data_IF_718228209746
#
_entry.id   IF_718228209746
#
_cell.length_a   1.000
_cell.length_b   1.000
_cell.length_c   1.000
_cell.angle_alpha   90.00
_cell.angle_beta   90.00
_cell.angle_gamma   90.00
#
_symmetry.space_group_name_H-M   'P 1'
#
loop_
_entity.id
_entity.type
_entity.pdbx_description
1 polymer ?
#
# COMPACT_ATOMS: atom_id res chain seq x y z
N UNK A 1 -1.48 7.58 -1.50
CA UNK A 1 -2.52 6.41 -1.97
C UNK A 1 -2.16 6.21 -3.07
N UNK A 2 -1.61 6.97 -4.46
CA UNK A 2 -1.43 6.38 -5.67
C UNK A 2 0.07 5.32 -5.53
N UNK A 3 0.82 5.35 -4.63
CA UNK A 3 1.63 4.15 -4.23
C UNK A 3 0.59 3.01 -4.68
N UNK A 4 -0.10 3.16 -3.53
CA UNK A 4 -0.81 1.73 -3.48
C UNK A 4 -2.08 0.75 -4.35
N UNK A 5 -3.00 2.51 -4.98
CA UNK A 5 -3.77 1.56 -6.58
C UNK A 5 -2.64 1.27 -7.32
N UNK A 6 -1.48 2.11 -7.32
CA UNK A 6 -0.63 1.86 -8.75
C UNK A 6 0.09 0.24 -8.45
N UNK A 7 0.01 -0.10 -6.98
CA UNK A 7 0.90 -1.15 -6.91
C UNK A 7 -0.32 -2.53 -7.30
N UNK A 8 -1.71 -2.27 -6.92
CA UNK A 8 -2.66 -3.17 -6.96
C UNK A 8 -3.22 -3.67 -8.56
N UNK A 9 -3.23 -2.74 -8.96
CA UNK A 9 -3.04 -2.55 -10.76
C UNK A 9 -2.53 -3.89 -11.22
N UNK A 10 -1.17 -3.66 -11.27
CA UNK A 10 -0.64 -4.94 -11.94
C UNK A 10 -0.36 -6.19 -11.27
N UNK A 11 -0.55 -6.20 -10.02
CA UNK A 11 -0.54 -7.38 -9.07
C UNK A 11 -1.63 -8.19 -9.61
N UNK A 12 -3.16 -7.27 -9.66
CA UNK A 12 -4.03 -7.91 -10.00
C UNK A 12 -4.72 -8.56 -11.08
N UNK A 13 -3.58 -8.53 -12.17
CA UNK A 13 -3.52 -9.30 -13.37
C UNK A 13 -3.16 -11.12 -12.94
N UNK A 14 -2.32 -11.25 -12.15
CA UNK A 14 -2.58 -12.02 -11.50
C UNK A 14 -4.05 -13.58 -11.66
N UNK A 15 -4.93 -12.40 -11.07
CA UNK A 15 -6.61 -12.82 -11.12
C UNK A 15 -7.23 -13.20 -11.88
N UNK A 16 -8.44 -14.27 -11.83
CA UNK A 16 -9.40 -14.07 -12.28
C UNK A 16 -10.18 -12.49 -13.25
N UNK A 17 -10.24 -12.13 -14.22
CA UNK A 17 -10.92 -11.13 -14.78
C UNK A 17 -11.81 -10.08 -13.96
N UNK A 18 -12.76 -11.15 -13.49
CA UNK A 18 -13.42 -10.59 -12.75
C UNK A 18 -12.96 -9.82 -11.23
N UNK A 19 -12.19 -10.60 -10.34
CA UNK A 19 -11.86 -10.30 -9.23
C UNK A 19 -10.57 -8.86 -9.57
N UNK A 20 -9.85 -8.97 -10.81
CA UNK A 20 -9.34 -8.12 -11.11
C UNK A 20 -9.82 -7.07 -11.02
N UNK A 21 -10.78 -6.73 -12.39
CA UNK A 21 -12.12 -5.40 -12.18
C UNK A 21 -12.37 -5.27 -11.11
N UNK A 22 -12.90 -5.91 -9.86
CA UNK A 22 -13.20 -5.64 -8.82
C UNK A 22 -12.05 -5.05 -7.66
N UNK A 23 -10.70 -5.38 -7.73
CA UNK A 23 -9.80 -5.03 -6.97
C UNK A 23 -9.58 -3.32 -7.94
N UNK A 24 -8.95 -3.55 -8.77
CA UNK A 24 -8.97 -2.39 -10.42
C UNK A 24 -9.84 -0.58 -9.58
N UNK A 25 -10.95 -1.37 -9.85
CA UNK A 25 -12.00 -0.57 -9.74
C UNK A 25 -12.52 0.29 -8.61
N UNK A 26 -12.20 -0.62 -7.49
CA UNK A 26 -12.32 -0.19 -6.00
C UNK A 26 -11.40 0.42 -5.46
N UNK A 27 -9.71 -0.28 -5.77
CA UNK A 27 -8.77 0.86 -5.21
C UNK A 27 -8.77 2.09 -6.02
N UNK A 28 -8.87 2.55 -7.09
CA UNK A 28 -9.08 3.86 -7.66
C UNK A 28 -9.94 4.28 -7.57
N UNK A 29 -11.64 4.05 -7.05
CA UNK A 29 -12.36 4.82 -6.50
C UNK A 29 -12.11 5.33 -5.43
N UNK A 30 -11.56 4.52 -4.41
CA UNK A 30 -11.41 5.06 -2.98
C UNK A 30 -10.10 5.88 -3.05
N UNK A 31 -9.02 5.41 -4.00
CA UNK A 31 -7.98 6.46 -3.88
C UNK A 31 -8.34 8.01 -4.30
N UNK A 32 -9.25 7.98 -5.35
CA UNK A 32 -9.93 8.93 -5.72
C UNK A 32 -10.25 9.87 -4.82
N UNK A 33 -11.28 9.14 -3.86
CA UNK A 33 -12.04 9.78 -3.00
C UNK A 33 -11.22 10.25 -1.85
N UNK A 34 -9.72 9.24 -1.01
CA UNK A 34 -8.90 10.09 -0.41
C UNK A 34 -8.36 11.25 -1.20
N UNK A 35 -8.22 11.63 -2.39
CA UNK A 35 -7.06 12.80 -2.90
C UNK A 35 -8.20 13.95 -2.49
N UNK A 36 -9.66 13.59 -3.19
CA UNK A 36 -10.40 14.74 -3.24
C UNK A 36 -10.98 15.07 -1.90
N UNK A 37 -11.03 14.18 -0.75
CA UNK A 37 -10.75 15.13 0.92
C UNK A 37 -9.98 15.38 0.97
N UNK A 38 -8.75 14.99 0.57
CA UNK A 38 -7.29 15.35 0.98
C UNK A 38 -7.59 17.13 0.33
N UNK A 39 -7.55 17.22 -1.05
CA UNK A 39 -7.92 18.49 -1.38
C UNK A 39 -8.88 19.33 -1.21
N UNK A 40 -10.09 18.44 -0.70
CA UNK A 40 -11.19 19.96 -0.19
C UNK A 40 -10.99 20.45 1.31
N UNK A 41 -10.35 19.36 1.76
CA UNK A 41 -9.92 19.79 3.35
C UNK A 41 -8.47 19.84 3.83
N UNK A 42 -7.74 20.52 3.21
CA UNK A 42 -6.34 21.07 3.35
C UNK A 42 -5.93 21.45 5.03
N UNK A 43 -6.71 21.25 5.65
CA UNK A 43 -7.21 21.70 7.31
C UNK A 43 -7.05 20.20 8.00
N UNK A 44 -7.65 19.30 7.13
CA UNK A 44 -7.55 18.16 8.15
C UNK A 44 -6.98 17.28 9.06
N UNK A 45 -6.67 16.77 10.07
CA UNK A 45 -6.25 16.51 11.46
C UNK A 45 -5.77 15.25 10.66
N UNK A 46 -4.23 15.28 10.99
CA UNK A 46 -3.17 14.16 10.61
C UNK A 46 -4.11 12.54 11.44
N UNK A 47 -4.35 12.32 12.58
CA UNK A 47 -4.84 11.03 12.59
C UNK A 47 -5.84 10.50 11.35
N UNK A 48 -6.89 11.70 10.73
CA UNK A 48 -7.79 11.12 9.71
C UNK A 48 -7.01 10.55 8.35
N UNK A 49 -5.44 11.11 7.65
CA UNK A 49 -5.23 10.29 7.02
C UNK A 49 -4.25 9.00 7.72
N UNK A 50 -3.82 9.21 9.09
CA UNK A 50 -3.71 8.06 9.24
C UNK A 50 -4.17 6.43 9.15
N UNK A 51 -5.90 7.28 9.71
CA UNK A 51 -6.73 5.96 9.71
C UNK A 51 -7.45 5.73 8.07
N UNK A 52 -7.58 6.86 7.26
CA UNK A 52 -7.69 6.41 5.59
C UNK A 52 -6.33 5.14 5.38
N UNK A 53 -5.02 5.35 5.19
CA UNK A 53 -3.91 4.70 5.04
C UNK A 53 -4.60 2.94 6.00
N UNK A 54 -4.78 2.99 7.41
CA UNK A 54 -4.81 1.87 7.83
C UNK A 54 -5.84 0.85 7.17
N UNK A 55 -7.00 1.98 6.64
CA UNK A 55 -8.45 1.17 5.94
C UNK A 55 -7.82 0.83 4.65
N UNK A 56 -7.11 1.34 3.79
CA UNK A 56 -6.47 1.03 3.12
C UNK A 56 -5.75 0.04 2.77
N UNK A 57 -4.40 -0.27 4.19
CA UNK A 57 -3.82 -1.57 4.35
C UNK A 57 -4.82 -2.73 4.56
N UNK A 58 -5.98 -2.60 5.54
CA UNK A 58 -6.61 -3.55 5.81
C UNK A 58 -7.51 -3.86 4.71
N UNK A 59 -7.90 -3.59 3.78
CA UNK A 59 -8.70 -3.20 2.61
C UNK A 59 -7.69 -4.32 1.72
N UNK A 60 -6.30 -3.99 1.36
CA UNK A 60 -5.60 -5.10 0.50
C UNK A 60 -5.94 -6.74 1.34
N UNK A 61 -5.65 -6.20 2.51
CA UNK A 61 -5.29 -7.94 2.75
C UNK A 61 -6.39 -8.86 2.53
N UNK A 62 -7.56 -8.28 2.59
CA UNK A 62 -9.09 -8.98 2.19
C UNK A 62 -8.39 -9.74 0.71
N UNK A 63 -7.91 -9.63 0.04
CA UNK A 63 -7.09 -10.07 -1.06
C UNK A 63 -6.49 -11.33 -1.08
N UNK A 64 -5.48 -11.56 -0.53
CA UNK A 64 -4.09 -11.97 -0.14
C UNK A 64 -4.82 -13.35 -0.65
N UNK A 65 -5.30 -14.19 0.13
CA UNK A 65 -6.05 -15.59 0.29
C UNK A 65 -6.13 -15.81 -1.53
N UNK A 66 -6.40 -14.81 -1.97
CA UNK A 66 -6.97 -14.54 -3.54
C UNK A 66 -5.67 -14.85 -4.54
N UNK A 67 -4.65 -13.80 -4.16
CA UNK A 67 -3.11 -14.50 -4.56
C UNK A 67 -2.25 -14.77 -4.21
N UNK A 68 -2.36 -15.56 -2.76
CA UNK A 68 -1.62 -16.96 -2.44
C UNK A 68 -2.48 -17.91 -3.23
N UNK A 69 -3.86 -18.08 -3.74
CA UNK A 69 -4.00 -19.26 -4.22
C UNK A 69 -3.60 -19.12 -6.06
N UNK A 70 -3.39 -17.84 -6.23
CA UNK A 70 -3.19 -17.68 -7.82
C UNK A 70 -1.58 -18.60 -8.13
N UNK A 71 -1.64 -18.98 -9.39
CA UNK A 71 -0.92 -19.66 -10.02
C UNK A 71 0.16 -18.52 -10.45
N UNK A 72 0.06 -17.45 -10.80
CA UNK A 72 0.98 -16.27 -11.52
C UNK A 72 1.20 -15.05 -10.14
N UNK A 73 0.80 -15.34 -8.79
CA UNK A 73 1.66 -14.32 -7.85
C UNK A 73 2.32 -15.51 -6.64
N UNK A 74 0.99 -16.73 -5.84
CA UNK A 74 1.68 -17.54 -5.18
C UNK A 74 1.98 -16.72 -3.63
N UNK A 75 2.85 -17.90 -2.30
CA UNK A 75 2.80 -17.17 -1.28
C UNK A 75 4.18 -15.84 -1.06
N UNK A 76 4.92 -16.02 -2.23
CA UNK A 76 6.26 -15.14 -1.93
C UNK A 76 5.55 -13.86 -2.36
N UNK A 77 4.67 -13.55 -3.54
CA UNK A 77 3.81 -12.01 -4.08
C UNK A 77 3.48 -11.83 -2.30
N UNK A 78 2.34 -12.57 -1.91
CA UNK A 78 1.81 -12.25 -0.73
C UNK A 78 2.49 -11.61 0.53
N UNK A 79 3.31 -12.21 0.50
CA UNK A 79 4.61 -11.99 1.81
C UNK A 79 5.07 -11.12 2.05
N UNK A 80 5.11 -10.47 0.35
CA UNK A 80 6.12 -9.01 0.07
C UNK A 80 5.07 -8.11 0.05
N UNK A 81 3.73 -8.27 -0.14
CA UNK A 81 2.53 -7.34 -0.33
C UNK A 81 2.41 -7.14 0.66
N UNK A 82 2.29 -8.21 1.98
CA UNK A 82 2.02 -7.67 3.31
C UNK A 82 3.34 -7.24 4.04
N UNK A 83 4.36 -7.60 3.94
CA UNK A 83 5.99 -7.06 4.46
C UNK A 83 5.81 -5.42 4.07
N UNK A 84 5.18 -4.95 2.79
CA UNK A 84 5.19 -3.49 2.29
C UNK A 84 4.46 -3.16 2.97
N UNK A 85 3.14 -3.58 2.99
CA UNK A 85 1.83 -3.09 3.52
C UNK A 85 2.26 -2.50 5.49
N UNK A 86 3.16 -3.70 5.77
CA UNK A 86 3.35 -2.98 7.62
C UNK A 86 4.35 -2.03 7.12
N UNK A 87 5.28 -1.93 6.54
CA UNK A 87 6.31 -0.68 6.19
C UNK A 87 5.35 0.31 6.17
N UNK A 88 4.38 0.58 4.96
CA UNK A 88 2.96 1.51 5.19
C UNK A 88 2.72 1.97 6.38
N UNK A 89 1.98 1.15 6.82
CA UNK A 89 1.25 0.65 8.33
C UNK A 89 1.96 1.86 9.93
N UNK A 90 3.50 0.81 9.93
CA UNK A 90 4.29 1.28 11.00
C UNK A 90 4.95 2.97 10.52
N UNK A 91 5.21 3.35 9.37
CA UNK A 91 5.43 4.62 8.80
C UNK A 91 4.26 5.97 9.31
N UNK A 92 2.75 5.04 8.79
CA UNK A 92 2.13 6.20 9.41
C UNK A 92 1.80 6.35 10.91
N UNK A 93 2.24 4.85 11.40
CA UNK A 93 1.84 4.99 12.62
C UNK A 93 3.06 6.13 13.46
N UNK A 94 3.70 6.01 13.30
CA UNK A 94 5.74 6.80 13.64
C UNK A 94 5.03 8.01 13.27
N UNK A 95 4.53 8.65 11.91
CA UNK A 95 3.91 10.27 11.77
C UNK A 95 2.98 10.34 12.80
N UNK A 96 1.61 9.40 13.01
CA UNK A 96 0.82 10.12 13.47
C UNK A 96 0.91 10.56 14.80
N UNK A 97 2.00 9.44 15.78
CA UNK A 97 2.40 9.40 16.71
C UNK A 97 3.61 10.92 17.39
N UNK A 98 4.32 10.92 16.07
CA UNK A 98 5.41 12.31 16.21
C UNK A 98 6.79 11.53 16.72
N UNK A 99 6.58 9.89 17.07
CA UNK A 99 7.69 9.54 17.97
C UNK A 99 8.01 8.44 17.07
N UNK A 100 9.21 7.60 17.04
CA UNK A 100 10.43 8.10 17.70
C UNK A 100 10.91 9.67 17.14
N UNK A 101 11.71 10.89 18.15
CA UNK A 101 12.46 11.47 17.04
C UNK A 101 13.79 11.27 17.20
N UNK A 102 14.81 10.64 17.12
CA UNK A 102 16.12 10.27 17.50
C UNK A 102 16.81 11.40 17.60
N UNK A 103 16.52 12.71 16.35
CA UNK A 103 17.96 13.13 16.23
C UNK A 103 16.85 14.81 15.27
N UNK A 104 16.66 15.12 16.27
CA UNK A 104 15.72 16.52 16.13
C UNK A 104 16.28 17.44 14.71
N UNK A 105 15.56 17.86 13.90
CA UNK A 105 16.47 19.03 13.21
C UNK A 105 17.37 17.76 11.69
N UNK A 106 17.46 16.85 11.87
CA UNK A 106 18.60 15.86 11.19
C UNK A 106 17.82 14.49 10.92
N UNK A 107 17.25 13.57 11.49
CA UNK A 107 16.10 12.25 11.16
C UNK A 107 15.82 12.10 12.14
N UNK A 108 14.01 12.33 12.07
CA UNK A 108 12.77 12.46 12.79
C UNK A 108 11.95 11.72 12.52
N UNK A 109 10.96 12.15 12.93
CA UNK A 109 9.74 10.81 12.56
C UNK A 109 8.78 11.17 11.57
N UNK A 110 9.80 12.39 10.85
CA UNK A 110 9.02 12.14 9.46
C UNK A 110 10.11 11.71 8.41
N UNK A 111 10.97 11.75 8.51
CA UNK A 111 12.12 10.92 7.59
C UNK A 111 11.88 9.21 8.48
N UNK A 112 11.62 8.66 9.12
CA UNK A 112 11.19 7.30 9.74
C UNK A 112 10.14 7.34 8.77
N UNK A 113 9.42 7.98 8.71
CA UNK A 113 7.97 7.64 7.87
C UNK A 113 8.51 7.78 6.40
N UNK A 114 9.04 8.77 5.85
CA UNK A 114 9.58 8.10 4.58
C UNK A 114 10.23 6.97 4.35
N UNK A 115 11.35 7.11 5.10
CA UNK A 115 12.16 5.14 4.88
C UNK A 115 10.93 4.01 4.91
N UNK A 116 9.96 4.15 5.89
CA UNK A 116 8.90 3.13 6.11
C UNK A 116 8.37 2.96 4.32
N UNK A 117 7.99 4.08 3.95
CA UNK A 117 7.50 4.57 2.62
C UNK A 117 8.21 4.09 1.52
N UNK A 118 9.57 4.17 1.59
CA UNK A 118 10.48 3.40 0.55
C UNK A 118 10.80 2.21 0.43
N UNK A 119 10.85 1.32 1.90
CA UNK A 119 11.07 0.16 2.08
C UNK A 119 9.61 -0.42 1.81
N UNK A 120 8.46 -0.17 2.11
CA UNK A 120 7.17 -0.84 1.47
C UNK A 120 6.85 -0.97 -0.21
N UNK A 121 7.39 0.68 -0.65
CA UNK A 121 7.63 0.75 -2.19
C UNK A 121 8.51 -0.67 -2.74
N UNK A 122 9.22 -0.90 -2.18
CA UNK A 122 10.49 -1.50 -2.91
C UNK A 122 10.26 -3.23 -3.12
N UNK A 123 9.42 -3.57 -1.57
CA UNK A 123 8.75 -4.88 -1.26
C UNK A 123 7.49 -4.95 -2.33
N UNK A 124 7.03 -3.19 -2.91
CA UNK A 124 5.60 -3.83 -3.80
C UNK A 124 6.17 -3.93 -5.04
N UNK A 125 7.22 -3.31 -5.15
CA UNK A 125 7.88 -3.51 -6.70
C UNK A 125 8.82 -4.68 -7.05
N UNK A 126 8.71 -5.53 -6.00
CA UNK A 126 9.66 -6.86 -6.24
C UNK A 126 8.49 -7.69 -6.56
N UNK A 127 7.43 -7.67 -5.85
CA UNK A 127 5.98 -8.31 -5.91
C UNK A 127 5.67 -8.24 -7.10
N UNK A 128 5.56 -6.70 -8.10
CA UNK A 128 4.48 -6.76 -9.31
C UNK A 128 5.92 -7.11 -10.35
N UNK A 129 6.94 -7.20 -10.08
CA UNK A 129 8.06 -7.75 -11.13
C UNK A 129 7.97 -9.60 -11.34
N UNK A 130 7.42 -10.17 -10.16
CA UNK A 130 7.92 -11.47 -10.10
C UNK A 130 6.44 -11.62 -10.67
N UNK A 131 5.01 -11.17 -10.22
CA UNK A 131 3.79 -11.10 -11.20
C UNK A 131 3.79 -10.99 -12.66
N UNK A 132 4.74 -10.03 -13.03
CA UNK A 132 4.76 -9.63 -14.31
C UNK A 132 5.50 -11.11 -15.00
N UNK A 133 6.74 -11.17 -14.42
CA UNK A 133 7.87 -12.69 -15.12
C UNK A 133 6.76 -13.94 -15.34
N UNK A 134 5.87 -14.22 -13.95
CA UNK A 134 4.94 -15.14 -14.15
C UNK A 134 3.78 -14.87 -15.12
N UNK A 135 3.09 -14.17 -15.78
CA UNK A 135 2.26 -13.86 -16.92
C UNK A 135 3.21 -13.73 -18.27
N UNK A 136 4.33 -13.74 -18.07
CA UNK A 136 4.77 -14.04 -19.29
C UNK A 136 5.84 -15.03 -19.86
N UNK A 137 5.80 -15.98 -18.80
CA UNK A 137 6.09 -17.49 -18.75
C UNK A 137 4.95 -18.69 -19.53
#
# INVERSE_FOLDING_TARGET
FLLIAGTYTPVSFALEPFWRNVIIISMWACTTIAIVIHVIWINAPRWLYTVVYIIFGIYGLAYMVMFWNSPYAGPAVVVLLCAGGACYILGAIVYALRKPDPWPRVFGFHEIFHCGTVAGYACHMVAIYMVIVSLWQ
#
